data_IF_155991364735
#
_entry.id   IF_155991364735
#
_cell.length_a   1.000
_cell.length_b   1.000
_cell.length_c   1.000
_cell.angle_alpha   90.00
_cell.angle_beta   90.00
_cell.angle_gamma   90.00
#
_symmetry.space_group_name_H-M   'P 1'
#
loop_
_entity.id
_entity.type
_entity.pdbx_description
1 polymer ?
#
# COMPACT_ATOMS: atom_id res chain seq x y z
N UNK A 1 -1.50 2.25 -0.42
CA UNK A 1 -1.45 0.66 -1.07
C UNK A 1 -3.08 0.43 -0.81
N UNK A 2 -3.26 -0.70 -1.90
CA UNK A 2 -4.23 -1.23 -1.87
C UNK A 2 -5.52 -0.82 -1.57
N UNK A 3 -5.88 0.33 -0.99
CA UNK A 3 -6.93 1.16 -1.01
C UNK A 3 -8.05 0.94 -2.44
N UNK A 4 -8.43 -0.56 -2.53
CA UNK A 4 -9.46 -0.48 -3.80
C UNK A 4 -10.65 -1.26 -3.15
N UNK A 5 -12.03 -1.22 -4.41
CA UNK A 5 -12.85 -1.97 -3.56
C UNK A 5 -12.77 -3.74 -3.50
N UNK A 6 -12.13 -3.57 -3.61
CA UNK A 6 -11.76 -5.76 -3.68
C UNK A 6 -11.41 -5.85 -2.26
N UNK A 7 -10.81 -4.96 -1.29
CA UNK A 7 -10.46 -5.06 0.15
C UNK A 7 -11.26 -4.33 0.85
N UNK A 8 -12.29 -3.10 0.59
CA UNK A 8 -13.00 -2.12 1.37
C UNK A 8 -14.19 -2.39 1.33
N UNK A 9 -14.84 -2.79 -0.11
CA UNK A 9 -16.17 -2.63 -0.22
C UNK A 9 -16.87 -3.80 -0.89
N UNK A 10 -16.42 -4.68 -1.56
CA UNK A 10 -16.70 -5.60 -2.34
C UNK A 10 -16.19 -6.86 -2.93
N UNK A 11 -16.61 -8.10 -2.94
CA UNK A 11 -15.51 -9.29 -3.42
C UNK A 11 -15.26 -10.16 -2.20
N UNK A 12 -14.12 -11.46 -2.71
CA UNK A 12 -13.96 -12.41 -1.91
C UNK A 12 -13.50 -12.08 -0.23
N UNK A 13 -12.42 -10.78 -0.47
CA UNK A 13 -11.26 -10.69 0.73
C UNK A 13 -11.91 -9.20 1.21
N UNK A 14 -12.96 -8.49 0.85
CA UNK A 14 -13.67 -7.34 1.47
C UNK A 14 -14.06 -7.29 3.04
N UNK A 15 -13.27 -6.25 3.61
CA UNK A 15 -13.71 -5.75 4.97
C UNK A 15 -14.08 -4.72 5.13
N UNK A 16 -15.33 -4.05 5.18
CA UNK A 16 -15.76 -2.49 5.16
C UNK A 16 -15.14 -1.91 6.58
N UNK A 17 -14.37 -2.77 7.69
CA UNK A 17 -13.84 -2.02 8.82
C UNK A 17 -12.41 -1.06 8.28
N UNK A 18 -11.70 -1.63 7.28
CA UNK A 18 -10.64 -0.63 6.48
C UNK A 18 -11.10 0.41 6.21
N UNK A 19 -12.25 0.77 5.96
CA UNK A 19 -12.61 1.89 5.48
C UNK A 19 -12.27 3.31 6.84
N UNK A 20 -12.23 2.16 7.49
CA UNK A 20 -11.82 3.70 8.73
C UNK A 20 -10.77 4.38 8.47
N UNK A 21 -9.83 4.17 7.85
CA UNK A 21 -8.10 4.79 7.80
C UNK A 21 -8.69 5.99 6.95
N UNK A 22 -9.13 5.74 5.84
CA UNK A 22 -9.76 6.30 4.87
C UNK A 22 -9.45 8.24 5.17
N UNK A 23 -9.81 8.84 6.72
CA UNK A 23 -9.81 10.19 6.65
C UNK A 23 -8.50 10.22 6.79
N UNK A 24 -7.40 10.07 7.80
CA UNK A 24 -6.19 9.67 7.42
C UNK A 24 -5.77 10.18 6.55
N UNK A 25 -5.79 9.51 5.43
CA UNK A 25 -4.93 8.78 4.34
C UNK A 25 -5.67 9.96 3.28
N UNK A 26 -6.83 10.72 3.27
CA UNK A 26 -7.37 12.03 3.12
C UNK A 26 -6.14 13.16 3.64
N UNK A 27 -5.91 13.45 4.30
CA UNK A 27 -5.40 14.43 5.25
C UNK A 27 -3.95 14.10 4.88
N UNK A 28 -2.88 13.13 4.44
CA UNK A 28 -1.99 13.01 4.57
C UNK A 28 -1.70 13.56 2.57
N UNK A 29 -2.45 12.57 2.09
CA UNK A 29 -2.38 13.01 0.42
C UNK A 29 -2.70 14.19 -0.07
N UNK A 30 -3.32 15.01 1.29
CA UNK A 30 -3.29 16.71 0.67
C UNK A 30 -2.39 17.40 1.22
N UNK A 31 -1.77 16.79 2.32
CA UNK A 31 -0.81 17.41 2.91
C UNK A 31 0.27 17.56 1.74
N UNK A 32 0.83 16.10 1.15
CA UNK A 32 1.69 15.63 0.13
C UNK A 32 1.52 17.03 -1.33
N UNK A 33 0.36 16.67 -1.56
CA UNK A 33 -0.22 17.67 -3.33
C UNK A 33 -0.35 18.67 -2.50
N UNK A 34 0.08 19.52 -1.21
CA UNK A 34 0.31 20.82 -1.14
C UNK A 34 1.57 21.31 -1.07
N UNK A 35 2.18 20.18 -0.74
CA UNK A 35 3.62 20.18 -1.29
C UNK A 35 4.49 20.50 -2.28
N UNK A 36 3.09 19.77 -3.48
CA UNK A 36 3.77 19.56 -4.88
C UNK A 36 4.85 18.23 -4.76
N UNK A 37 4.64 16.93 -3.43
CA UNK A 37 5.03 15.66 -3.72
C UNK A 37 4.39 14.75 -4.28
N UNK A 38 4.98 13.80 -4.66
CA UNK A 38 4.54 12.44 -5.86
C UNK A 38 3.68 11.71 -4.91
N UNK A 39 2.53 11.42 -4.97
CA UNK A 39 1.54 10.57 -4.30
C UNK A 39 1.43 9.62 -5.57
N UNK A 40 1.72 8.15 -4.78
CA UNK A 40 1.40 6.90 -5.91
C UNK A 40 0.71 6.05 -5.25
N UNK A 41 -0.87 5.85 -6.10
CA UNK A 41 -1.56 4.08 -5.54
C UNK A 41 -1.14 3.25 -6.05
N UNK A 42 -1.37 2.54 -5.06
CA UNK A 42 -0.84 0.79 -5.75
C UNK A 42 -2.06 0.26 -5.36
N UNK A 43 -2.05 -0.55 -6.67
CA UNK A 43 -3.70 -1.11 -6.93
C UNK A 43 -3.57 -2.85 -7.13
N UNK A 44 -3.87 -3.42 -6.19
CA UNK A 44 -3.86 -5.09 -6.19
C UNK A 44 -4.78 -5.33 -7.55
N UNK A 45 -3.89 -6.02 -8.72
CA UNK A 45 -5.07 -6.09 -10.03
C UNK A 45 -4.27 -7.73 -10.55
N UNK A 46 -5.05 -8.15 -10.65
CA UNK A 46 -5.01 -9.80 -10.82
C UNK A 46 -5.48 -10.01 -12.27
N UNK A 47 -5.18 -11.12 -12.85
CA UNK A 47 -5.81 -11.92 -14.02
C UNK A 47 -6.08 -13.61 -13.12
N UNK A 48 -6.99 -14.01 -13.69
CA UNK A 48 -7.41 -14.92 -13.12
C UNK A 48 -6.42 -16.56 -13.27
N UNK A 49 -5.39 -16.44 -13.96
CA UNK A 49 -4.09 -17.38 -13.70
C UNK A 49 -3.12 -16.39 -12.64
N UNK A 50 -3.45 -15.42 -11.79
CA UNK A 50 -2.02 -14.97 -10.65
C UNK A 50 -2.05 -16.02 -9.54
N UNK A 51 -0.75 -16.66 -9.27
CA UNK A 51 -0.60 -17.18 -8.59
C UNK A 51 -0.77 -16.83 -7.00
N UNK A 52 -1.27 -15.61 -6.98
CA UNK A 52 -1.53 -15.38 -5.94
C UNK A 52 -2.89 -15.62 -4.87
N UNK A 53 -3.97 -16.03 -6.12
CA UNK A 53 -4.65 -16.89 -5.95
C UNK A 53 -5.32 -18.17 -5.11
N UNK A 54 -3.78 -18.69 -5.45
CA UNK A 54 -3.65 -20.23 -4.63
C UNK A 54 -3.18 -19.80 -3.04
N UNK A 55 -2.66 -18.73 -2.76
CA UNK A 55 -2.24 -18.40 -1.16
C UNK A 55 -3.63 -17.62 -0.45
N UNK A 56 -4.14 -16.90 -1.07
CA UNK A 56 -5.46 -16.19 -0.63
C UNK A 56 -6.67 -16.73 -1.90
N UNK A 57 -7.29 -17.51 -0.94
CA UNK A 57 -8.49 -18.30 -2.00
C UNK A 57 -9.31 -17.79 -2.41
N UNK A 58 -10.02 -17.84 -3.58
CA UNK A 58 -10.97 -17.37 -4.28
C UNK A 58 -10.17 -16.10 -5.06
N UNK A 59 -11.06 -15.68 -6.17
CA UNK A 59 -10.43 -14.94 -6.87
C UNK A 59 -10.89 -13.44 -6.42
N UNK A 60 -10.06 -12.58 -6.65
CA UNK A 60 -9.99 -10.74 -5.67
C UNK A 60 -9.58 -10.01 -6.88
N UNK A 61 -9.87 -8.81 -6.54
CA UNK A 61 -9.18 -7.45 -7.56
C UNK A 61 -9.21 -8.37 -8.72
N UNK A 62 -9.81 -8.67 -10.10
CA UNK A 62 -9.45 -9.12 -11.06
C UNK A 62 -9.83 -7.72 -11.79
N UNK A 63 -8.63 -7.76 -12.99
CA UNK A 63 -8.71 -6.60 -13.73
C UNK A 63 -10.00 -6.84 -14.20
N UNK A 64 -10.66 -5.61 -14.77
CA UNK A 64 -11.95 -5.10 -15.17
C UNK A 64 -12.94 -5.72 -14.30
N UNK A 65 -13.05 -5.71 -13.32
CA UNK A 65 -14.26 -6.24 -12.45
C UNK A 65 -14.37 -5.43 -11.35
N UNK A 66 -14.15 -4.11 -11.46
CA UNK A 66 -14.06 -2.60 -10.30
C UNK A 66 -13.84 -3.42 -9.16
N UNK A 67 -13.20 -4.09 -8.76
CA UNK A 67 -12.55 -4.65 -7.56
C UNK A 67 -11.52 -4.04 -7.26
N UNK A 68 -10.52 -3.66 -8.51
CA UNK A 68 -8.71 -3.37 -8.71
C UNK A 68 -8.96 -2.30 -8.32
N UNK A 69 -10.28 -1.48 -8.68
CA UNK A 69 -10.26 0.31 -8.71
C UNK A 69 -10.90 1.25 -7.61
N UNK A 70 -9.96 1.97 -7.09
CA UNK A 70 -9.33 2.70 -5.89
C UNK A 70 -11.01 3.10 -5.48
N UNK A 71 -11.08 3.05 -4.05
CA UNK A 71 -12.37 3.69 -3.30
C UNK A 71 -12.61 4.96 -3.78
N UNK A 72 -13.98 5.26 -3.55
CA UNK A 72 -14.45 6.38 -4.26
C UNK A 72 -14.11 7.83 -3.32
N UNK A 73 -13.90 7.83 -2.49
CA UNK A 73 -13.20 8.24 -1.49
C UNK A 73 -11.75 8.91 -1.82
N UNK A 74 -11.17 8.48 -2.25
CA UNK A 74 -9.48 8.41 -2.52
C UNK A 74 -9.81 8.70 -3.90
N UNK A 75 -10.74 7.71 -4.76
CA UNK A 75 -10.42 8.36 -6.60
C UNK A 75 -10.12 9.63 -6.88
N UNK A 76 -11.12 10.58 -6.48
CA UNK A 76 -10.61 12.14 -7.08
C UNK A 76 -9.06 12.28 -7.08
N UNK A 77 -8.44 11.67 -5.83
CA UNK A 77 -6.95 12.11 -5.91
C UNK A 77 -6.05 11.71 -7.12
N UNK A 78 -6.61 10.59 -7.39
CA UNK A 78 -6.11 9.75 -8.13
C UNK A 78 -5.48 10.31 -9.76
N UNK A 79 -6.42 11.68 -10.17
CA UNK A 79 -6.17 12.10 -11.32
C UNK A 79 -5.60 13.36 -10.91
N UNK A 80 -5.20 13.82 -9.99
CA UNK A 80 -4.36 14.79 -8.99
C UNK A 80 -3.08 15.10 -10.28
N UNK A 81 -1.93 16.60 -10.80
CA UNK A 81 -0.45 16.28 -10.69
C UNK A 81 -0.14 15.91 -9.38
N UNK A 82 1.15 15.08 -10.25
CA UNK A 82 2.00 14.27 -9.31
C UNK A 82 1.48 13.38 -8.48
N UNK A 83 0.68 12.50 -9.60
CA UNK A 83 0.18 11.35 -8.91
C UNK A 83 -0.19 10.52 -10.00
N UNK A 84 0.72 8.91 -9.72
CA UNK A 84 1.11 7.93 -10.12
C UNK A 84 -0.01 6.84 -9.86
N UNK A 85 -0.91 6.30 -10.35
CA UNK A 85 -1.46 4.93 -10.24
C UNK A 85 -1.12 3.48 -10.88
N UNK A 86 -0.36 2.81 -9.77
CA UNK A 86 0.86 1.32 -10.25
C UNK A 86 -0.03 0.51 -10.17
N UNK A 87 -0.83 -0.49 -11.16
CA UNK A 87 -0.91 -2.15 -11.01
C UNK A 87 -0.08 -2.46 -10.19
N UNK A 88 -0.44 -4.00 -9.26
CA UNK A 88 0.46 -4.85 -9.29
C UNK A 88 -0.30 -6.29 -8.91
N UNK A 89 0.70 -7.40 -9.05
CA UNK A 89 -0.06 -8.52 -9.14
C UNK A 89 0.75 -9.26 -8.10
N UNK A 90 1.09 -8.91 -6.50
CA UNK A 90 1.99 -9.79 -6.13
C UNK A 90 1.71 -8.96 -3.96
N UNK A 91 1.86 -9.59 -3.73
CA UNK A 91 1.71 -8.73 -1.71
C UNK A 91 3.08 -7.85 -1.87
N UNK A 92 3.73 -7.29 -2.87
CA UNK A 92 5.08 -6.30 -3.10
C UNK A 92 4.84 -5.79 -3.72
N UNK A 93 4.58 -3.94 -3.74
CA UNK A 93 4.47 -3.33 -4.49
C UNK A 93 6.34 -2.87 -5.40
N UNK A 94 7.17 -3.59 -4.82
CA UNK A 94 8.59 -4.11 -5.23
C UNK A 94 8.59 -4.61 -6.58
N UNK A 95 8.08 -5.63 -6.92
CA UNK A 95 7.80 -6.44 -7.81
C UNK A 95 6.90 -6.08 -9.21
N UNK A 96 6.03 -4.87 -8.85
CA UNK A 96 5.43 -4.28 -10.19
C UNK A 96 6.45 -3.29 -10.80
N UNK A 97 6.79 -3.70 -12.14
CA UNK A 97 7.73 -3.01 -13.27
C UNK A 97 7.83 -1.56 -12.46
N UNK A 98 6.62 -1.02 -12.93
CA UNK A 98 5.97 0.67 -12.86
C UNK A 98 6.86 1.10 -11.74
N UNK A 99 6.52 0.30 -10.85
CA UNK A 99 7.28 1.12 -9.38
C UNK A 99 8.90 1.03 -9.22
N UNK A 100 9.10 0.27 -9.88
CA UNK A 100 10.75 -0.18 -10.30
C UNK A 100 11.60 0.75 -11.12
N UNK A 101 10.77 1.14 -12.37
CA UNK A 101 11.31 2.03 -12.79
C UNK A 101 10.78 3.85 -12.54
N UNK A 102 9.89 3.95 -11.67
CA UNK A 102 9.76 5.21 -10.72
C UNK A 102 11.31 5.11 -10.01
N UNK A 103 11.28 4.31 -9.01
CA UNK A 103 12.67 4.23 -8.15
C UNK A 103 13.89 4.56 -8.58
N UNK A 104 13.98 3.49 -10.07
CA UNK A 104 15.37 3.99 -10.55
C UNK A 104 15.48 5.38 -11.47
N UNK A 105 14.37 6.19 -11.87
CA UNK A 105 14.38 7.38 -12.30
C UNK A 105 14.44 8.61 -11.23
N UNK A 106 13.94 8.56 -9.85
CA UNK A 106 13.51 9.52 -9.15
C UNK A 106 14.65 8.76 -7.81
N UNK A 107 15.86 9.11 -7.82
CA UNK A 107 17.09 8.86 -6.98
C UNK A 107 16.77 9.52 -5.57
N UNK A 108 16.44 10.74 -6.06
CA UNK A 108 16.28 11.83 -5.04
C UNK A 108 15.46 11.73 -4.05
N UNK A 109 14.47 10.99 -3.86
CA UNK A 109 13.56 10.76 -2.71
C UNK A 109 13.94 10.18 -1.05
N UNK A 110 14.12 10.92 -0.19
CA UNK A 110 15.02 10.92 1.56
C UNK A 110 13.56 10.41 1.79
N UNK A 111 11.87 10.37 1.61
CA UNK A 111 11.13 9.77 2.69
C UNK A 111 10.10 9.11 1.87
N UNK A 112 9.53 8.16 2.08
CA UNK A 112 8.57 7.45 2.15
C UNK A 112 7.39 7.36 3.30
N UNK A 113 6.21 7.68 3.04
CA UNK A 113 5.46 8.09 3.98
C UNK A 113 3.72 6.72 3.47
N UNK A 114 4.25 5.57 3.96
CA UNK A 114 3.06 4.20 3.22
C UNK A 114 1.75 4.12 4.68
N UNK A 115 0.65 4.38 3.50
CA UNK A 115 -0.25 4.56 3.89
C UNK A 115 -1.20 2.86 3.38
N UNK A 116 -2.53 2.58 3.97
CA UNK A 116 -3.52 1.94 3.43
C UNK A 116 -3.59 0.32 3.86
N UNK A 117 -3.80 -0.80 3.47
CA UNK A 117 -3.94 -2.46 3.63
C UNK A 117 -2.83 -3.32 3.05
N UNK A 118 -3.53 -4.32 3.40
CA UNK A 118 -3.01 -5.26 4.81
C UNK A 118 -2.23 -4.71 5.71
N UNK A 119 -2.13 -4.21 6.77
CA UNK A 119 -0.56 -3.84 7.49
C UNK A 119 -0.46 -5.22 7.79
N UNK A 120 -0.63 -6.27 7.94
CA UNK A 120 0.15 -7.15 8.11
C UNK A 120 0.34 -8.22 6.96
N UNK A 121 -0.07 -7.46 5.80
CA UNK A 121 0.69 -8.18 4.45
C UNK A 121 0.73 -7.34 3.12
N UNK A 122 0.26 -6.52 2.43
CA UNK A 122 0.48 -5.51 1.50
C UNK A 122 1.98 -4.29 1.97
N UNK A 123 0.99 -3.77 3.12
CA UNK A 123 1.64 -2.86 3.88
C UNK A 123 3.04 -3.19 4.58
N UNK A 124 3.50 -4.66 4.67
CA UNK A 124 4.36 -5.16 5.53
C UNK A 124 5.53 -5.71 4.32
N UNK A 125 5.38 -6.51 3.72
CA UNK A 125 5.63 -6.54 2.59
C UNK A 125 6.45 -5.37 1.42
N UNK A 126 5.64 -4.48 1.13
CA UNK A 126 6.24 -3.35 0.41
C UNK A 126 7.13 -2.80 0.85
N UNK A 127 7.13 -2.28 1.86
CA UNK A 127 8.26 -1.53 2.53
C UNK A 127 9.08 -2.18 2.60
N UNK A 128 9.01 -3.34 3.49
CA UNK A 128 10.32 -3.84 3.69
C UNK A 128 11.00 -4.64 2.17
N UNK A 129 10.47 -4.69 1.25
CA UNK A 129 11.17 -4.71 -0.09
C UNK A 129 11.88 -3.32 -0.87
N UNK A 130 11.17 -2.49 -0.38
CA UNK A 130 11.65 -1.28 -0.81
C UNK A 130 12.97 -0.98 -0.32
N UNK A 131 13.23 -1.25 1.63
CA UNK A 131 14.25 -1.34 2.37
C UNK A 131 15.26 -1.56 2.15
N UNK A 132 15.34 -3.07 1.90
CA UNK A 132 16.36 -3.85 0.68
C UNK A 132 16.58 -3.62 -0.23
N UNK A 133 15.79 -2.92 -1.19
CA UNK A 133 16.50 -2.22 -2.44
C UNK A 133 16.78 -1.00 -2.61
N UNK A 134 16.32 -0.09 -1.28
CA UNK A 134 17.53 1.31 -0.87
C UNK A 134 18.75 0.70 -0.32
N UNK A 135 19.14 -0.27 0.79
CA UNK A 135 19.89 -1.24 0.98
C UNK A 135 20.90 -1.30 0.24
N UNK A 136 20.80 -1.64 -0.95
CA UNK A 136 21.39 -2.62 -2.28
C UNK A 136 21.91 -1.80 -3.21
N UNK A 137 21.10 -0.30 -3.41
CA UNK A 137 21.84 0.70 -4.17
C UNK A 137 22.01 2.00 -3.00
N UNK A 138 22.48 1.46 -1.87
CA UNK A 138 23.34 2.54 -1.34
C UNK A 138 22.47 4.22 -1.29
N UNK A 139 20.78 3.96 -0.90
CA UNK A 139 20.23 5.11 -1.17
C UNK A 139 19.88 5.46 0.09
N UNK A 140 19.90 6.45 0.91
CA UNK A 140 19.85 7.26 2.19
C UNK A 140 18.18 7.41 2.11
N UNK A 141 17.27 6.75 2.78
CA UNK A 141 16.18 7.23 2.74
C UNK A 141 15.57 7.11 3.90
N UNK A 142 14.28 7.39 4.63
CA UNK A 142 13.47 7.19 5.57
C UNK A 142 12.12 6.93 4.90
N UNK A 143 11.81 5.76 5.42
CA UNK A 143 10.70 4.96 5.64
C UNK A 143 9.49 4.65 6.38
N UNK A 144 8.63 5.82 6.55
CA UNK A 144 7.54 5.35 7.63
C UNK A 144 6.32 4.75 7.39
N UNK A 145 5.52 4.39 7.89
CA UNK A 145 4.34 3.51 8.14
C UNK A 145 3.24 4.09 9.17
N UNK A 146 2.35 4.36 8.95
CA UNK A 146 1.30 5.46 9.35
C UNK A 146 0.50 4.94 10.26
N UNK A 147 0.33 3.99 11.27
CA UNK A 147 -0.54 3.20 12.42
C UNK A 147 -1.83 3.40 12.16
N UNK A 148 -2.24 5.13 12.14
CA UNK A 148 -3.28 5.67 11.96
C UNK A 148 -4.06 5.63 10.94
N UNK A 149 -3.06 5.29 9.88
CA UNK A 149 -3.80 5.24 8.27
C UNK A 149 -3.36 3.74 7.42
N UNK A 150 -2.96 2.87 8.40
CA UNK A 150 -3.12 1.21 7.69
C UNK A 150 -4.05 0.72 8.90
N UNK A 151 -4.71 -0.66 8.02
CA UNK A 151 -5.66 -1.35 8.38
C UNK A 151 -5.30 -2.44 7.82
N UNK A 152 -6.11 -3.77 8.31
CA UNK A 152 -6.01 -5.31 8.00
C UNK A 152 -7.89 -5.80 8.36
N UNK A 153 -8.05 -7.08 7.30
CA UNK A 153 -9.06 -7.59 7.39
C UNK A 153 -9.41 -8.14 8.65
N UNK A 154 -10.27 -8.63 9.45
CA UNK A 154 -10.56 -9.23 10.67
C UNK A 154 -9.55 -8.85 11.82
N UNK A 155 -9.39 -7.53 12.34
CA UNK A 155 -8.36 -7.15 12.89
C UNK A 155 -8.22 -7.83 14.36
N UNK A 156 -9.24 -8.14 14.64
CA UNK A 156 -9.05 -8.36 15.97
C UNK A 156 -8.55 -10.05 15.53
N UNK A 157 -8.90 -11.12 14.96
CA UNK A 157 -8.61 -12.05 14.90
C UNK A 157 -7.37 -12.29 14.15
N UNK A 158 -6.19 -11.05 14.02
CA UNK A 158 -5.53 -11.23 13.33
C UNK A 158 -4.06 -10.03 14.03
N UNK A 159 -4.46 -9.72 14.95
CA UNK A 159 -3.95 -8.71 16.27
C UNK A 159 -2.34 -9.31 16.11
N UNK A 160 -1.55 -10.82 16.41
CA UNK A 160 -0.69 -11.65 16.17
C UNK A 160 0.41 -10.97 14.82
N UNK A 161 -1.00 -11.31 13.84
CA UNK A 161 0.27 -11.15 12.61
C UNK A 161 0.51 -9.26 12.35
N UNK A 162 -0.65 -8.35 13.16
CA UNK A 162 -0.24 -7.28 12.95
C UNK A 162 1.32 -6.87 14.13
N UNK A 163 1.31 -7.15 15.11
CA UNK A 163 1.78 -7.06 15.88
C UNK A 163 3.80 -7.82 15.28
N UNK A 164 3.67 -9.08 14.55
CA UNK A 164 4.59 -9.55 14.12
C UNK A 164 5.06 -8.59 12.77
N UNK A 165 4.10 -7.93 12.03
CA UNK A 165 4.60 -7.66 11.03
C UNK A 165 5.04 -6.06 11.56
N UNK A 166 4.91 -5.59 12.17
CA UNK A 166 5.25 -4.24 12.87
C UNK A 166 6.50 -4.36 13.47
N UNK A 167 6.87 -5.43 14.46
CA UNK A 167 8.20 -6.17 15.07
C UNK A 167 9.48 -6.26 13.50
N UNK A 168 9.02 -6.64 12.57
CA UNK A 168 9.68 -7.25 11.56
C UNK A 168 9.75 -5.60 10.47
N UNK A 169 8.82 -4.47 10.30
CA UNK A 169 9.36 -3.62 10.06
C UNK A 169 10.31 -2.78 10.59
N UNK A 170 10.32 -2.43 11.93
CA UNK A 170 11.42 -1.84 12.90
C UNK A 170 12.41 -2.73 12.77
N UNK A 171 12.44 -4.03 12.68
CA UNK A 171 13.84 -4.87 12.38
C UNK A 171 13.98 -4.04 11.12
N UNK A 172 13.78 -3.79 10.27
CA UNK A 172 14.34 -3.54 8.87
C UNK A 172 14.56 -1.70 9.02
N UNK A 173 14.35 -1.05 10.29
CA UNK A 173 14.61 0.48 10.16
C UNK A 173 13.60 1.13 9.77
N UNK A 174 12.21 0.33 9.57
CA UNK A 174 11.34 1.32 9.29
C UNK A 174 10.44 1.88 10.28
N UNK A 175 10.29 3.37 10.21
CA UNK A 175 9.46 3.86 11.04
C UNK A 175 8.35 3.81 11.80
N UNK A 176 7.30 3.17 12.66
CA UNK A 176 5.66 3.56 13.02
C UNK A 176 5.83 4.97 13.46
N UNK A 177 5.02 5.34 12.66
CA UNK A 177 4.77 6.29 13.27
C UNK A 177 2.86 6.75 13.31
N UNK A 178 2.47 7.41 14.42
CA UNK A 178 0.86 7.73 14.35
C UNK A 178 0.94 9.41 14.65
N UNK A 179 0.04 10.01 13.98
CA UNK A 179 -0.49 11.55 14.75
C UNK A 179 -0.61 11.79 16.16
N UNK A 180 -0.23 12.59 16.62
CA UNK A 180 -0.49 12.61 18.21
C UNK A 180 -1.50 14.00 18.25
#
# INVERSE_FOLDING_TARGET
VDMVNGFVRKGTLHDKSIARVIPRQIELIKEYQNEGELVIFIQDTHTKESMEHKRFPGYHCLKGSGEEEVVDELKPFTILNNTICIPKNSTSFMEAPIFREVMDKATNIKEFDIVGCCTDICVCNGPMGLANYLDEHNRESIIRVHKDAVATFAEDDRQNYVDAAYLLMEQQGIQLVKKI
#
